data_IF_263099254304
#
_entry.id   IF_263099254304
#
_cell.length_a   1.000
_cell.length_b   1.000
_cell.length_c   1.000
_cell.angle_alpha   90.00
_cell.angle_beta   90.00
_cell.angle_gamma   90.00
#
_symmetry.space_group_name_H-M   'P 1'
#
loop_
_entity.id
_entity.type
_entity.pdbx_description
1 polymer ?
#
# COMPACT_ATOMS: atom_id res chain seq x y z
N UNK A 1 0.42 2.14 -13.92
CA UNK A 1 -0.29 3.19 -14.56
C UNK A 1 -1.35 3.20 -14.33
N UNK A 2 -1.54 4.72 -14.03
CA UNK A 2 -2.59 5.31 -12.90
C UNK A 2 -4.19 4.93 -13.91
N UNK A 3 -5.30 4.41 -13.47
CA UNK A 3 -6.28 4.33 -13.82
C UNK A 3 -6.83 5.99 -13.83
N UNK A 4 -7.25 6.51 -15.00
CA UNK A 4 -8.08 7.34 -16.12
C UNK A 4 -9.42 7.10 -16.15
N UNK A 5 -10.47 7.12 -15.74
CA UNK A 5 -11.66 7.73 -15.67
C UNK A 5 -12.21 8.81 -16.45
N UNK A 6 -12.54 8.69 -17.70
CA UNK A 6 -12.89 10.30 -18.32
C UNK A 6 -14.14 10.32 -17.84
N UNK A 7 -15.34 9.43 -18.04
CA UNK A 7 -16.72 9.18 -17.78
C UNK A 7 -17.07 10.06 -16.63
N UNK A 8 -15.91 9.54 -15.46
CA UNK A 8 -16.42 10.03 -14.31
C UNK A 8 -15.14 11.60 -13.52
N UNK A 9 -14.75 11.55 -14.43
CA UNK A 9 -13.24 12.21 -14.19
C UNK A 9 -12.44 12.11 -13.27
N UNK A 10 -12.10 11.29 -12.65
CA UNK A 10 -11.41 10.23 -11.55
C UNK A 10 -10.30 10.09 -12.55
N UNK A 11 -8.84 10.43 -11.42
CA UNK A 11 -7.38 9.87 -11.75
C UNK A 11 -7.45 9.17 -10.10
N UNK A 12 -7.13 7.73 -10.53
CA UNK A 12 -6.59 7.17 -9.33
C UNK A 12 -5.26 6.25 -9.34
N UNK A 13 -4.50 6.50 -8.39
CA UNK A 13 -3.31 6.17 -7.99
C UNK A 13 -3.50 5.00 -6.99
N UNK A 14 -2.56 4.39 -7.46
CA UNK A 14 -2.29 3.06 -6.27
C UNK A 14 -0.76 3.32 -5.60
N UNK A 15 -0.97 3.05 -4.69
CA UNK A 15 0.52 3.64 -3.70
C UNK A 15 0.81 2.01 -2.69
N UNK A 16 1.53 1.12 -2.97
CA UNK A 16 2.06 0.27 -2.02
C UNK A 16 3.38 0.42 -0.96
N UNK A 17 2.64 0.34 0.12
CA UNK A 17 3.37 0.39 0.83
C UNK A 17 4.44 -1.35 1.27
N UNK A 18 5.85 -1.19 0.95
CA UNK A 18 6.20 -2.66 1.12
C UNK A 18 7.64 -2.23 2.34
N UNK A 19 8.17 -3.96 2.89
CA UNK A 19 8.90 -3.60 3.48
C UNK A 19 8.82 -4.82 4.61
N UNK A 20 9.55 -5.06 6.13
CA UNK A 20 9.50 -6.46 6.56
C UNK A 20 8.37 -6.24 7.13
N UNK A 21 8.13 -7.42 7.91
CA UNK A 21 6.92 -8.08 8.68
C UNK A 21 7.15 -7.18 9.86
N UNK A 22 6.19 -6.44 10.75
CA UNK A 22 6.16 -5.49 11.84
C UNK A 22 7.30 -4.18 12.01
N UNK A 23 7.73 -4.13 10.46
CA UNK A 23 8.48 -2.77 10.19
C UNK A 23 7.41 -1.57 10.35
N UNK A 24 6.46 -1.47 10.73
CA UNK A 24 5.28 -0.06 10.47
C UNK A 24 4.52 0.07 9.82
N UNK A 25 4.89 -0.74 8.61
CA UNK A 25 3.60 -0.61 7.35
C UNK A 25 1.93 0.17 7.79
N UNK A 26 1.79 -1.08 8.66
CA UNK A 26 0.16 -0.61 8.89
C UNK A 26 -0.41 0.54 10.23
N UNK A 27 0.69 0.80 10.84
CA UNK A 27 1.02 2.40 11.37
C UNK A 27 0.97 3.13 10.89
N UNK A 28 1.70 3.44 9.59
CA UNK A 28 1.60 4.64 8.88
C UNK A 28 0.42 4.13 7.84
N UNK A 29 -0.47 3.96 7.57
CA UNK A 29 -1.80 3.73 7.19
C UNK A 29 -2.90 3.82 8.22
N UNK A 30 -3.10 3.51 9.31
CA UNK A 30 -3.39 3.82 10.59
C UNK A 30 -2.94 5.59 11.04
N UNK A 31 -2.37 5.89 11.16
CA UNK A 31 -1.89 7.20 11.45
C UNK A 31 -2.04 8.38 10.42
N UNK A 32 -1.90 7.74 8.96
CA UNK A 32 -2.70 8.69 8.08
C UNK A 32 -4.29 8.50 7.55
N UNK A 33 -4.67 7.82 7.76
CA UNK A 33 -6.20 7.36 8.30
C UNK A 33 -7.24 8.00 9.26
N UNK A 34 -5.96 8.21 9.98
CA UNK A 34 -6.40 9.24 11.48
C UNK A 34 -6.57 10.77 11.81
N UNK A 35 -5.87 11.12 10.50
CA UNK A 35 -5.55 12.54 9.76
C UNK A 35 -5.56 13.18 9.41
N UNK A 36 -6.19 12.46 7.95
CA UNK A 36 -6.89 12.58 7.11
C UNK A 36 -8.45 13.24 7.22
N UNK A 37 -8.97 14.27 6.57
CA UNK A 37 -10.68 14.44 6.99
C UNK A 37 -11.38 13.13 6.79
N UNK A 38 -12.20 12.87 7.58
CA UNK A 38 -13.66 11.88 7.92
C UNK A 38 -13.98 11.91 6.34
N UNK A 39 -14.52 13.11 6.03
CA UNK A 39 -15.16 13.66 4.75
C UNK A 39 -14.72 13.39 3.34
N UNK A 40 -13.06 13.09 3.28
CA UNK A 40 -12.52 12.86 2.86
C UNK A 40 -11.21 11.34 2.19
N UNK A 41 -12.20 11.08 2.98
CA UNK A 41 -11.54 9.45 3.12
C UNK A 41 -12.99 8.45 3.33
N UNK A 42 -12.10 6.91 2.77
CA UNK A 42 -13.28 5.87 3.06
C UNK A 42 -12.70 5.02 4.27
N UNK A 43 -13.13 3.82 4.66
CA UNK A 43 -13.24 3.11 5.65
C UNK A 43 -11.97 2.61 5.28
N UNK A 44 -11.10 2.36 6.24
CA UNK A 44 -9.94 1.46 6.50
C UNK A 44 -10.25 -0.22 6.29
N UNK A 45 -10.40 -1.24 5.40
CA UNK A 45 -10.54 -2.46 5.09
C UNK A 45 -9.19 -3.33 5.22
N UNK A 46 -9.88 -4.55 5.96
CA UNK A 46 -8.80 -5.15 6.09
C UNK A 46 -9.13 -6.48 5.57
N UNK A 47 -8.91 -7.38 4.79
CA UNK A 47 -9.42 -8.64 4.02
C UNK A 47 -8.64 -9.53 4.82
N UNK A 48 -9.10 -10.47 5.64
CA UNK A 48 -8.48 -12.16 6.31
C UNK A 48 -8.71 -13.05 5.58
N UNK A 49 -8.38 -13.92 4.49
CA UNK A 49 -8.45 -15.36 3.89
C UNK A 49 -8.72 -16.44 5.25
N UNK A 50 -9.34 -17.41 5.45
CA UNK A 50 -9.46 -18.06 6.72
C UNK A 50 -8.14 -19.16 6.65
N UNK A 51 -7.36 -19.10 5.49
CA UNK A 51 -6.70 -20.24 5.67
C UNK A 51 -5.20 -19.82 5.79
N UNK A 52 -4.52 -18.57 6.06
CA UNK A 52 -3.69 -17.91 6.11
C UNK A 52 -4.05 -16.35 6.73
N UNK A 53 -3.44 -15.78 7.73
CA UNK A 53 -3.07 -14.92 8.34
C UNK A 53 -3.06 -13.28 7.35
N UNK A 54 -4.11 -12.90 6.41
CA UNK A 54 -4.34 -11.60 6.14
C UNK A 54 -3.57 -11.03 5.08
N UNK A 55 -4.72 -10.57 4.30
CA UNK A 55 -4.10 -9.96 3.36
C UNK A 55 -4.43 -8.56 3.66
N UNK A 56 -3.92 -8.22 4.90
CA UNK A 56 -4.38 -6.36 5.12
C UNK A 56 -4.13 -5.71 3.83
N UNK A 57 -5.15 -5.32 3.20
CA UNK A 57 -4.77 -4.19 2.29
C UNK A 57 -5.55 -2.67 2.99
N UNK A 58 -5.07 -1.68 4.11
CA UNK A 58 -5.66 -1.01 4.14
C UNK A 58 -5.86 0.19 3.20
N UNK A 59 -7.31 -0.16 2.47
CA UNK A 59 -7.75 0.79 1.43
C UNK A 59 -8.25 2.09 2.02
N UNK A 60 -7.05 3.45 1.94
CA UNK A 60 -7.72 4.63 2.07
C UNK A 60 -8.06 5.50 0.70
N UNK A 61 -8.97 5.49 0.44
CA UNK A 61 -9.41 6.71 -0.39
C UNK A 61 -8.99 8.26 -0.37
N UNK A 62 -8.31 8.76 -0.62
CA UNK A 62 -7.65 10.46 0.18
C UNK A 62 -7.86 11.27 -1.50
N UNK A 63 -9.31 11.85 -0.93
CA UNK A 63 -9.31 12.98 -2.12
C UNK A 63 -8.31 13.91 -1.75
N UNK A 64 -7.35 14.25 -2.85
CA UNK A 64 -6.68 15.23 -2.50
C UNK A 64 -6.78 16.69 -3.59
N UNK A 65 -8.02 16.66 -3.92
CA UNK A 65 -8.38 17.56 -5.04
C UNK A 65 -8.72 17.40 -6.58
N UNK A 66 -8.88 18.78 -7.27
CA UNK A 66 -8.62 18.35 -8.69
C UNK A 66 -7.36 18.55 -9.44
N UNK A 67 -7.22 17.97 -10.30
CA UNK A 67 -5.92 17.91 -11.34
C UNK A 67 -6.59 18.34 -12.62
N UNK A 68 -6.85 19.66 -13.37
CA UNK A 68 -7.15 20.09 -14.41
C UNK A 68 -8.60 19.20 -14.95
N UNK A 69 -8.98 19.42 -13.88
CA UNK A 69 -10.62 19.32 -13.42
C UNK A 69 -10.94 17.63 -13.50
N UNK A 70 -10.14 17.01 -13.31
CA UNK A 70 -10.13 15.45 -12.72
C UNK A 70 -9.71 15.16 -11.00
N UNK A 71 -11.03 14.49 -10.54
CA UNK A 71 -10.75 13.93 -9.04
C UNK A 71 -9.26 13.22 -8.49
N UNK A 72 -9.01 13.30 -7.94
CA UNK A 72 -7.95 12.54 -7.67
C UNK A 72 -7.62 11.70 -6.57
N UNK A 73 -7.80 10.40 -6.34
CA UNK A 73 -7.94 9.32 -5.51
C UNK A 73 -6.72 8.45 -5.52
N UNK A 74 -5.97 8.57 -4.07
CA UNK A 74 -5.31 7.38 -3.63
C UNK A 74 -5.70 5.89 -3.03
N UNK A 75 -4.99 4.97 -3.53
CA UNK A 75 -5.77 3.91 -3.06
C UNK A 75 -4.30 3.62 -2.47
N UNK A 76 -4.13 3.61 -1.23
CA UNK A 76 -3.06 3.30 -0.06
C UNK A 76 -3.33 1.25 0.07
N UNK A 77 -2.19 0.79 -0.21
CA UNK A 77 -1.97 -0.48 -0.12
C UNK A 77 -0.56 -1.49 0.72
N UNK A 78 -1.24 -1.99 1.95
CA UNK A 78 0.70 -2.66 2.77
C UNK A 78 0.45 -4.06 1.94
N UNK A 79 1.23 -4.27 2.28
CA UNK A 79 2.06 -6.21 1.63
C UNK A 79 1.99 -6.53 3.37
N UNK A 80 1.76 -8.18 2.69
CA UNK A 80 1.77 -9.02 4.31
C UNK A 80 3.46 -9.20 4.42
N UNK A 81 3.91 -9.58 6.02
CA UNK A 81 4.86 -9.01 6.55
C UNK A 81 5.92 -10.01 6.52
N UNK A 82 5.02 -11.58 6.35
CA UNK A 82 5.75 -12.54 6.28
C UNK A 82 6.25 -13.01 4.68
N UNK A 83 7.48 -13.74 4.56
CA UNK A 83 7.92 -13.83 3.51
C UNK A 83 7.49 -14.85 2.74
N UNK A 84 6.75 -15.72 3.26
CA UNK A 84 6.06 -16.88 2.80
C UNK A 84 4.61 -16.20 1.87
N UNK A 85 4.14 -15.09 2.17
CA UNK A 85 3.10 -14.93 0.99
C UNK A 85 3.93 -14.31 -0.17
N UNK A 86 4.88 -14.39 -0.80
CA UNK A 86 5.74 -14.10 -1.91
C UNK A 86 4.32 -13.90 -2.91
N UNK A 87 3.36 -14.72 -3.42
CA UNK A 87 2.93 -14.63 -4.46
C UNK A 87 1.86 -13.24 -4.25
N UNK A 88 1.17 -13.20 -2.88
CA UNK A 88 0.53 -11.96 -2.56
C UNK A 88 1.23 -10.58 -2.47
N UNK A 89 2.10 -10.84 -2.43
CA UNK A 89 3.08 -9.42 -2.60
C UNK A 89 3.03 -8.87 -4.33
N UNK A 90 3.20 -9.89 -4.69
CA UNK A 90 3.68 -10.02 -6.22
C UNK A 90 2.24 -9.22 -6.98
N UNK A 91 1.07 -10.01 -6.28
CA UNK A 91 -0.38 -9.48 -6.88
C UNK A 91 -0.65 -8.18 -6.23
N UNK A 92 -0.12 -7.93 -5.14
CA UNK A 92 -0.60 -6.28 -4.67
C UNK A 92 0.36 -4.74 -5.56
N UNK A 93 1.40 -5.57 -6.18
CA UNK A 93 2.31 -4.81 -6.85
C UNK A 93 1.63 -4.51 -8.20
N UNK A 94 0.71 -5.54 -8.74
CA UNK A 94 -0.28 -5.44 -9.52
C UNK A 94 -0.25 -4.30 -10.06
N UNK A 95 0.02 -3.46 -10.84
CA UNK A 95 -0.91 -1.68 -11.05
C UNK A 95 -0.38 -0.84 -10.48
N UNK A 96 0.88 -0.64 -9.52
CA UNK A 96 1.21 0.30 -8.61
C UNK A 96 1.61 1.27 -9.77
N UNK A 97 1.21 2.72 -9.43
CA UNK A 97 1.75 3.96 -9.62
C UNK A 97 3.09 4.56 -8.50
N UNK A 98 3.13 4.05 -7.29
CA UNK A 98 4.61 3.98 -6.41
C UNK A 98 4.61 3.14 -5.45
N UNK A 99 5.39 3.44 -4.96
CA UNK A 99 5.66 2.43 -3.75
C UNK A 99 6.86 2.78 -2.73
N UNK A 100 6.42 2.82 -1.33
CA UNK A 100 7.13 3.39 -0.25
C UNK A 100 7.63 2.17 0.47
N UNK A 101 8.61 2.03 0.26
CA UNK A 101 9.60 1.02 1.55
C UNK A 101 9.47 1.44 2.54
N UNK A 102 9.49 0.75 3.89
CA UNK A 102 9.51 1.12 5.25
C UNK A 102 9.95 -0.01 5.96
N UNK A 103 11.52 0.55 6.03
CA UNK A 103 12.29 -0.18 6.88
C UNK A 103 12.36 0.05 8.20
N UNK A 104 12.90 -1.19 8.79
CA UNK A 104 12.73 -1.41 10.49
C UNK A 104 14.33 -0.93 10.69
N UNK A 105 14.67 -0.01 11.57
CA UNK A 105 15.81 1.10 11.96
C UNK A 105 16.61 0.17 12.81
N UNK A 106 16.25 -0.92 13.74
CA UNK A 106 16.83 -1.93 14.53
C UNK A 106 17.95 -2.65 13.94
N UNK A 107 19.08 -2.27 14.66
CA UNK A 107 20.46 -2.76 14.34
C UNK A 107 20.18 -4.30 13.44
N UNK A 108 19.48 -5.30 14.30
CA UNK A 108 19.06 -6.30 13.97
C UNK A 108 18.35 -6.78 13.21
N UNK A 109 17.78 -6.03 12.00
CA UNK A 109 16.60 -5.90 11.32
C UNK A 109 17.03 -5.51 9.73
N UNK A 110 18.57 -4.70 9.96
CA UNK A 110 18.81 -4.69 8.73
C UNK A 110 19.37 -5.65 7.47
N UNK A 111 19.66 -6.68 8.19
CA UNK A 111 19.66 -8.18 6.70
C UNK A 111 18.31 -8.02 6.18
N UNK A 112 16.90 -8.12 7.40
CA UNK A 112 15.67 -8.40 6.38
C UNK A 112 15.18 -7.52 5.64
N UNK A 113 15.75 -6.12 6.49
CA UNK A 113 15.43 -5.14 5.24
C UNK A 113 16.24 -5.06 3.61
N UNK A 114 17.32 -5.62 4.05
CA UNK A 114 17.66 -5.78 2.19
C UNK A 114 16.95 -7.12 1.28
N UNK A 115 16.85 -7.87 1.84
CA UNK A 115 15.82 -9.09 1.44
C UNK A 115 14.92 -8.46 1.27
N UNK A 116 13.97 -7.86 1.82
CA UNK A 116 12.97 -7.50 1.69
C UNK A 116 12.62 -6.16 0.80
N UNK A 117 14.06 -5.46 0.24
CA UNK A 117 14.39 -4.62 -0.59
C UNK A 117 14.43 -5.82 -1.95
N UNK A 118 15.20 -6.59 -1.78
CA UNK A 118 15.62 -7.35 -3.15
C UNK A 118 14.39 -8.42 -3.40
N UNK A 119 13.76 -8.87 -2.85
CA UNK A 119 12.04 -9.01 -2.91
C UNK A 119 11.12 -8.31 -3.51
N UNK A 120 11.14 -6.74 -3.40
CA UNK A 120 10.60 -5.57 -4.12
C UNK A 120 11.13 -6.05 -5.24
N UNK A 121 12.52 -5.92 -5.98
CA UNK A 121 12.59 -5.72 -6.81
C UNK A 121 12.55 -6.84 -7.76
N UNK A 122 12.74 -7.94 -7.36
CA UNK A 122 12.25 -9.35 -7.82
C UNK A 122 10.50 -9.89 -8.51
N UNK A 123 9.71 -9.02 -7.28
CA UNK A 123 8.30 -8.83 -7.57
C UNK A 123 7.77 -7.65 -8.58
N UNK A 124 8.63 -6.69 -9.25
CA UNK A 124 8.32 -5.43 -9.86
C UNK A 124 9.23 -5.40 -11.08
N UNK A 125 9.42 -7.07 -11.50
CA UNK A 125 9.88 -7.62 -12.45
C UNK A 125 9.24 -8.29 -13.26
#
# INVERSE_FOLDING_TARGET
MSMINYASREITCKLVYYGTGLGGKTTNLEYIHSRVDPDSRGKMISLSTETDRTLFFDFLPVDLGEIRGFKTRFQLYTVPGQVYYNASRKLILKGVDGVIFVSDSQAHRQEANIEAMHNLYENLA
#
